data_IF_244214371320
#
_entry.id   IF_244214371320
#
_cell.length_a   1.000
_cell.length_b   1.000
_cell.length_c   1.000
_cell.angle_alpha   90.00
_cell.angle_beta   90.00
_cell.angle_gamma   90.00
#
_symmetry.space_group_name_H-M   'P 1'
#
loop_
_entity.id
_entity.type
_entity.pdbx_description
1 polymer ?
#
# COMPACT_ATOMS: atom_id res chain seq x y z
N UNK A 1 -11.07 -5.48 19.02
CA UNK A 1 -9.58 -5.96 19.72
C UNK A 1 -8.70 -6.44 18.92
N UNK A 2 -8.95 -6.72 17.97
CA UNK A 2 -7.77 -7.21 17.24
C UNK A 2 -6.74 -6.26 16.41
N UNK A 3 -7.28 -5.02 16.32
CA UNK A 3 -6.33 -4.07 16.01
C UNK A 3 -5.23 -3.38 17.24
N UNK A 4 -6.07 -3.82 18.49
CA UNK A 4 -5.78 -3.76 19.67
C UNK A 4 -4.13 -4.09 20.10
N UNK A 5 -4.23 -5.46 19.30
CA UNK A 5 -3.50 -6.33 19.62
C UNK A 5 -2.09 -6.06 18.72
N UNK A 6 -2.80 -5.37 17.64
CA UNK A 6 -1.00 -4.87 17.10
C UNK A 6 -0.53 -3.81 17.66
N UNK A 7 -1.03 -2.80 18.42
CA UNK A 7 -0.06 -1.94 19.24
C UNK A 7 1.20 -2.70 19.59
N UNK A 8 0.97 -3.79 20.54
CA UNK A 8 2.09 -4.30 21.10
C UNK A 8 2.84 -5.32 19.91
N UNK A 9 2.84 -5.29 18.77
CA UNK A 9 3.63 -5.25 17.41
C UNK A 9 4.83 -4.23 17.21
N UNK A 10 5.98 -4.79 17.12
CA UNK A 10 6.97 -4.16 16.36
C UNK A 10 6.82 -3.99 14.84
N UNK A 11 5.90 -4.40 14.20
CA UNK A 11 5.48 -3.77 12.73
C UNK A 11 4.78 -2.32 12.83
N UNK A 12 5.05 -2.00 11.63
CA UNK A 12 4.63 -0.68 11.45
C UNK A 12 2.95 0.01 11.10
N UNK A 13 2.09 -1.27 11.71
CA UNK A 13 0.77 -1.04 11.88
C UNK A 13 0.00 -0.47 12.55
N UNK A 14 0.60 -0.24 14.06
CA UNK A 14 0.07 0.45 15.25
C UNK A 14 0.63 2.07 14.56
N UNK A 15 1.93 2.17 13.99
CA UNK A 15 1.44 3.83 13.43
C UNK A 15 0.92 4.07 12.53
N UNK A 16 1.18 3.10 11.44
CA UNK A 16 -0.11 3.43 10.55
C UNK A 16 -1.34 3.90 11.01
N UNK A 17 -2.12 3.27 11.76
CA UNK A 17 -3.64 3.04 12.19
C UNK A 17 -3.63 4.80 12.90
N UNK A 18 -2.71 4.87 13.82
CA UNK A 18 -2.98 5.97 14.90
C UNK A 18 -3.01 7.08 14.00
N UNK A 19 -1.75 7.23 12.97
CA UNK A 19 -1.75 8.41 12.00
C UNK A 19 -2.17 8.73 11.26
N UNK A 20 -3.48 7.49 10.25
CA UNK A 20 -4.51 7.51 9.39
C UNK A 20 -5.38 8.43 10.11
N UNK A 21 -6.14 7.52 11.71
CA UNK A 21 -7.11 8.54 12.79
C UNK A 21 -6.92 10.06 12.41
N UNK A 22 -5.48 10.17 12.95
CA UNK A 22 -5.36 11.89 12.73
C UNK A 22 -5.29 12.23 11.70
N UNK A 23 -4.99 11.91 10.79
CA UNK A 23 -5.04 12.41 9.66
C UNK A 23 -6.49 12.91 8.99
N UNK A 24 -7.58 11.52 9.19
CA UNK A 24 -8.89 12.03 9.04
C UNK A 24 -9.21 13.11 10.40
N UNK A 25 -9.32 13.13 11.41
CA UNK A 25 -9.54 13.87 12.33
C UNK A 25 -9.21 15.06 11.94
N UNK A 26 -7.88 15.76 11.72
CA UNK A 26 -7.27 16.93 10.86
C UNK A 26 -7.76 17.53 9.63
N UNK A 27 -7.80 16.56 8.92
CA UNK A 27 -8.47 16.57 7.65
C UNK A 27 -10.07 17.20 7.54
N UNK A 28 -10.61 16.70 8.22
CA UNK A 28 -12.11 17.09 8.73
C UNK A 28 -12.01 18.78 9.55
N UNK A 29 -10.84 18.93 10.76
CA UNK A 29 -11.10 19.69 11.11
C UNK A 29 -10.43 21.40 9.95
N UNK A 30 -9.56 20.99 9.00
CA UNK A 30 -8.95 21.46 7.89
C UNK A 30 -10.12 22.08 7.00
N UNK A 31 -11.06 21.37 6.20
CA UNK A 31 -12.30 21.37 5.87
C UNK A 31 -13.46 22.53 6.22
N UNK A 32 -13.43 22.22 8.08
CA UNK A 32 -14.85 23.07 8.21
C UNK A 32 -13.94 24.60 9.48
N UNK A 33 -12.25 24.93 9.16
CA UNK A 33 -11.61 25.90 9.24
C UNK A 33 -10.17 25.66 9.35
N UNK A 34 -9.76 25.83 7.76
CA UNK A 34 -8.65 25.73 8.16
C UNK A 34 -7.25 26.93 8.25
N UNK A 35 -6.30 26.71 8.66
CA UNK A 35 -5.42 27.18 10.20
C UNK A 35 -4.21 27.28 9.78
N UNK A 36 -2.88 28.08 9.69
CA UNK A 36 -1.37 27.09 9.02
C UNK A 36 -1.41 26.05 10.35
N UNK A 37 -1.12 26.42 11.73
CA UNK A 37 -0.95 25.09 12.40
C UNK A 37 -1.62 23.86 11.86
N UNK A 38 -3.12 23.54 12.13
CA UNK A 38 -3.49 22.75 11.26
C UNK A 38 -2.98 21.68 10.07
N UNK A 39 -2.90 22.47 9.23
CA UNK A 39 -1.91 22.06 8.18
C UNK A 39 -0.53 21.62 8.56
N UNK A 40 0.47 22.02 9.28
CA UNK A 40 1.46 21.44 9.51
C UNK A 40 1.15 20.26 10.43
N UNK A 41 0.28 20.16 11.27
CA UNK A 41 0.08 19.07 11.58
C UNK A 41 -0.14 17.63 10.82
N UNK A 42 -1.09 18.50 10.10
CA UNK A 42 -1.40 17.22 9.01
C UNK A 42 -0.29 16.81 8.19
N UNK A 43 0.09 17.54 7.91
CA UNK A 43 1.57 17.30 7.63
C UNK A 43 2.53 16.52 8.35
N UNK A 44 2.77 16.26 9.14
CA UNK A 44 3.50 15.82 10.32
C UNK A 44 3.10 14.36 10.65
N UNK A 45 1.26 14.27 10.51
CA UNK A 45 0.66 12.68 10.93
C UNK A 45 1.01 12.07 9.69
N UNK A 46 1.14 12.95 8.06
CA UNK A 46 1.03 12.07 6.74
C UNK A 46 2.71 11.34 7.01
N UNK A 47 3.16 12.57 7.75
CA UNK A 47 5.35 11.79 7.29
C UNK A 47 4.96 10.56 8.34
N UNK A 48 4.28 10.49 9.33
CA UNK A 48 4.59 9.41 10.25
C UNK A 48 3.35 8.31 9.29
N UNK A 49 2.57 8.69 8.56
CA UNK A 49 1.47 7.52 8.00
C UNK A 49 2.36 7.23 7.08
N UNK A 50 3.09 8.00 5.91
CA UNK A 50 4.20 7.64 4.83
C UNK A 50 5.03 6.14 5.23
N UNK A 51 5.84 6.68 6.56
CA UNK A 51 6.85 6.22 6.81
C UNK A 51 6.75 4.91 7.61
N UNK A 52 5.64 4.80 7.91
CA UNK A 52 4.61 3.30 8.56
C UNK A 52 4.93 2.31 7.94
N UNK A 53 4.70 2.16 6.54
CA UNK A 53 4.58 1.61 5.47
C UNK A 53 5.12 2.10 3.86
N UNK A 54 5.79 1.52 3.29
CA UNK A 54 6.32 1.78 1.79
C UNK A 54 4.77 2.32 1.03
N UNK A 55 3.72 0.99 0.83
CA UNK A 55 3.07 0.66 0.40
C UNK A 55 2.03 2.49 0.27
N UNK A 56 2.25 3.38 1.79
CA UNK A 56 1.57 4.17 1.58
C UNK A 56 2.24 5.51 1.49
N UNK A 57 3.13 5.71 0.70
CA UNK A 57 3.72 6.58 0.15
C UNK A 57 3.08 7.61 -0.61
N UNK A 58 2.54 6.95 -2.14
CA UNK A 58 1.92 6.95 -2.90
C UNK A 58 0.13 7.92 -2.59
N UNK A 59 -0.24 6.75 -1.89
CA UNK A 59 -1.40 7.93 -1.19
C UNK A 59 -1.20 9.04 0.04
N UNK A 60 -0.15 9.15 0.42
CA UNK A 60 0.34 10.45 1.09
C UNK A 60 0.38 11.60 -0.26
N UNK A 61 1.42 11.25 -1.25
CA UNK A 61 0.87 12.16 -2.57
C UNK A 61 -0.38 12.30 -3.01
N UNK A 62 -1.02 11.49 -2.98
CA UNK A 62 -2.19 11.99 -3.08
C UNK A 62 -3.08 12.89 -2.27
N UNK A 63 -3.19 12.45 -0.92
CA UNK A 63 -3.73 13.17 0.03
C UNK A 63 -3.17 14.70 0.02
N UNK A 64 -1.99 14.85 -0.04
CA UNK A 64 -1.31 15.94 -0.10
C UNK A 64 -1.39 16.40 -0.87
N UNK A 65 -1.65 16.49 -2.10
CA UNK A 65 -2.51 17.81 -3.38
C UNK A 65 -3.77 17.70 -2.96
N UNK A 66 -5.06 16.90 -2.89
CA UNK A 66 -6.19 17.06 -2.55
C UNK A 66 -6.00 17.93 -0.83
N UNK A 67 -5.51 17.77 0.08
CA UNK A 67 -5.16 18.98 1.01
C UNK A 67 -4.79 20.29 0.48
N UNK A 68 -4.05 20.26 -0.27
CA UNK A 68 -3.49 21.67 -0.79
C UNK A 68 -4.72 22.12 -1.43
N UNK A 69 -5.18 21.73 -2.29
CA UNK A 69 -6.26 22.15 -2.96
C UNK A 69 -7.22 22.91 -2.47
N UNK A 70 -7.50 22.30 -1.53
CA UNK A 70 -8.58 22.68 -0.50
C UNK A 70 -8.24 23.82 -0.20
N UNK A 71 -6.75 24.04 0.71
CA UNK A 71 -6.09 25.25 1.48
C UNK A 71 -5.81 26.34 0.55
N UNK A 72 -5.90 26.15 -0.76
CA UNK A 72 -5.26 26.92 -1.73
C UNK A 72 -6.30 27.82 -2.29
N UNK A 73 -7.50 26.86 -2.61
CA UNK A 73 -8.53 27.83 -2.70
C UNK A 73 -9.19 28.40 -2.04
N UNK A 74 -9.25 28.65 -0.51
CA UNK A 74 -10.05 29.18 0.45
C UNK A 74 -9.16 30.80 1.33
N UNK A 75 -8.31 30.71 0.93
CA UNK A 75 -7.06 31.85 1.66
C UNK A 75 -6.42 32.73 0.86
N UNK A 76 -6.03 33.40 1.78
CA UNK A 76 -5.11 35.14 0.85
C UNK A 76 -3.63 34.56 0.38
N UNK A 77 -3.07 35.28 -0.29
CA UNK A 77 -1.70 35.37 -0.76
C UNK A 77 -0.51 34.42 0.41
N UNK A 78 -0.61 35.08 1.53
CA UNK A 78 0.48 34.05 2.81
C UNK A 78 0.10 33.32 2.99
N UNK A 79 -1.20 32.54 3.37
CA UNK A 79 -1.79 31.40 3.46
C UNK A 79 -1.08 30.39 2.84
N UNK A 80 -1.40 31.10 1.37
CA UNK A 80 -0.83 29.99 -0.21
C UNK A 80 0.74 29.54 0.31
N UNK A 81 1.30 30.63 0.37
CA UNK A 81 2.99 30.44 1.04
C UNK A 81 3.10 29.43 2.12
N UNK A 82 2.67 29.64 3.34
CA UNK A 82 2.63 29.02 3.54
C UNK A 82 2.32 27.53 3.92
N UNK A 83 1.28 27.34 3.42
CA UNK A 83 0.61 25.67 2.60
C UNK A 83 1.62 25.60 1.83
N UNK A 84 2.42 26.10 0.87
CA UNK A 84 2.94 25.36 -0.39
C UNK A 84 4.49 25.25 0.28
N UNK A 85 5.19 25.95 1.81
CA UNK A 85 5.67 25.61 2.48
C UNK A 85 6.41 24.35 2.80
N UNK A 86 4.98 24.06 4.09
CA UNK A 86 4.68 22.81 4.47
C UNK A 86 4.71 21.41 3.17
N UNK A 87 3.84 21.23 2.35
CA UNK A 87 4.25 20.79 1.30
C UNK A 87 5.92 20.46 0.55
N UNK A 88 6.32 21.53 0.32
CA UNK A 88 7.65 20.95 -0.31
C UNK A 88 8.40 20.30 1.28
N UNK A 89 8.41 20.17 2.37
CA UNK A 89 8.74 20.04 3.63
C UNK A 89 8.63 18.42 3.40
N UNK A 90 7.01 18.26 3.57
CA UNK A 90 6.24 17.14 3.42
C UNK A 90 6.60 16.32 2.17
N UNK A 91 7.35 16.62 0.53
CA UNK A 91 7.78 15.79 -0.12
C UNK A 91 9.23 15.77 0.21
N UNK A 92 9.76 16.44 0.52
CA UNK A 92 11.41 16.46 0.76
C UNK A 92 11.55 15.10 1.94
N UNK A 93 10.59 15.60 2.89
CA UNK A 93 10.53 14.01 3.91
C UNK A 93 10.05 12.67 3.59
N UNK A 94 9.00 12.79 2.74
CA UNK A 94 8.19 11.17 2.15
C UNK A 94 9.49 11.09 0.99
N UNK A 95 10.34 11.56 -0.07
CA UNK A 95 11.46 10.98 -0.65
C UNK A 95 12.60 10.84 0.35
N UNK A 96 12.76 11.40 1.34
CA UNK A 96 13.92 11.17 2.41
C UNK A 96 13.60 9.79 2.49
N UNK A 97 12.65 9.45 3.57
CA UNK A 97 11.97 8.13 3.72
C UNK A 97 12.04 7.07 2.88
N UNK A 98 12.14 7.08 1.67
CA UNK A 98 11.50 6.21 0.05
C UNK A 98 13.10 6.04 0.27
N UNK A 99 13.90 7.08 0.11
CA UNK A 99 15.52 6.51 -0.53
C UNK A 99 16.12 5.90 0.69
N UNK A 100 15.60 6.47 1.90
CA UNK A 100 16.00 5.44 2.94
C UNK A 100 15.95 3.59 3.06
N UNK A 101 14.75 3.50 2.11
CA UNK A 101 14.17 1.92 2.12
C UNK A 101 15.43 1.11 1.80
N UNK A 102 15.47 -0.21 2.39
CA UNK A 102 16.77 -1.41 2.16
C UNK A 102 16.33 -1.96 0.29
N UNK A 103 17.53 -1.89 0.04
CA UNK A 103 17.62 -2.62 -1.85
C UNK A 103 16.85 -3.54 -1.40
N UNK A 104 16.79 -4.55 -0.46
CA UNK A 104 16.15 -5.62 -0.85
C UNK A 104 14.86 -5.90 -0.69
N UNK A 105 14.17 -4.82 0.40
CA UNK A 105 12.82 -4.40 0.18
C UNK A 105 12.27 -3.70 -1.08
N UNK A 106 12.97 -3.24 -1.56
CA UNK A 106 13.02 -2.68 -2.98
C UNK A 106 12.24 -4.12 -3.95
N UNK A 107 13.52 -4.88 -4.18
CA UNK A 107 13.93 -6.17 -5.02
C UNK A 107 12.28 -6.98 -4.78
N UNK A 108 12.01 -7.17 -3.46
CA UNK A 108 10.79 -8.04 -3.53
C UNK A 108 9.28 -7.31 -3.27
N UNK A 109 9.33 -6.27 -3.24
CA UNK A 109 8.50 -5.18 -3.98
C UNK A 109 8.10 -5.43 -5.29
N UNK A 110 9.09 -4.79 -5.64
CA UNK A 110 9.42 -4.93 -7.44
C UNK A 110 8.78 -6.89 -7.98
N UNK A 111 9.71 -7.68 -7.62
CA UNK A 111 9.47 -8.92 -7.81
C UNK A 111 7.52 -9.35 -7.63
N UNK A 112 7.58 -8.84 -6.19
CA UNK A 112 5.56 -9.26 -5.91
C UNK A 112 4.79 -8.75 -7.02
N UNK A 113 5.30 -7.21 -7.14
CA UNK A 113 4.32 -6.54 -8.41
C UNK A 113 4.58 -7.05 -9.71
N UNK A 114 5.25 -7.83 -10.14
CA UNK A 114 5.10 -8.42 -11.38
C UNK A 114 4.37 -10.11 -11.08
N UNK A 115 5.13 -10.41 -10.46
CA UNK A 115 5.04 -12.03 -10.77
C UNK A 115 3.69 -12.48 -9.94
N UNK A 116 3.61 -11.68 -8.75
CA UNK A 116 2.55 -12.23 -7.78
C UNK A 116 1.26 -10.90 -8.10
N UNK A 117 1.76 -9.91 -9.06
CA UNK A 117 1.11 -8.65 -9.37
C UNK A 117 0.13 -8.93 -11.07
N UNK A 118 1.06 -8.18 -11.16
CA UNK A 118 0.52 -8.10 -12.96
C UNK A 118 0.74 -9.19 -13.80
N UNK A 119 1.21 -10.31 -13.88
CA UNK A 119 1.19 -11.16 -14.34
C UNK A 119 0.63 -12.80 -13.88
N UNK A 120 -0.23 -12.73 -12.61
CA UNK A 120 -0.76 -13.17 -11.44
C UNK A 120 -1.93 -13.83 -12.56
N UNK A 121 -2.35 -15.32 -12.59
CA UNK A 121 -3.49 -15.60 -12.75
C UNK A 121 -3.99 -15.25 -14.83
N UNK A 122 -2.87 -14.81 -15.52
CA UNK A 122 -3.40 -14.22 -16.60
C UNK A 122 -2.93 -15.23 -17.36
N UNK A 123 -4.04 -14.74 -18.46
CA UNK A 123 -4.34 -15.97 -19.22
C UNK A 123 -3.30 -16.01 -20.95
N UNK A 124 -2.31 -14.55 -20.53
CA UNK A 124 -1.64 -15.13 -21.55
C UNK A 124 0.12 -14.33 -20.72
N UNK A 125 0.34 -15.02 -19.87
CA UNK A 125 1.64 -14.25 -19.47
C UNK A 125 2.73 -14.41 -20.40
N UNK A 126 2.74 -15.02 -21.05
CA UNK A 126 4.41 -14.53 -21.91
C UNK A 126 4.40 -13.41 -22.40
N UNK A 127 3.24 -12.73 -23.04
CA UNK A 127 2.93 -11.44 -23.42
C UNK A 127 3.07 -10.70 -22.58
N UNK A 128 2.11 -10.92 -21.41
CA UNK A 128 2.59 -9.79 -20.86
C UNK A 128 3.85 -9.58 -20.40
N UNK A 129 4.91 -10.60 -19.79
CA UNK A 129 6.31 -10.21 -19.72
C UNK A 129 6.69 -9.49 -20.69
N UNK A 130 6.40 -10.13 -22.07
CA UNK A 130 7.05 -9.18 -23.05
C UNK A 130 6.49 -7.79 -22.96
N UNK A 131 5.25 -7.51 -22.19
CA UNK A 131 5.15 -5.94 -22.68
C UNK A 131 5.89 -5.23 -21.33
N UNK A 132 6.03 -6.23 -20.01
CA UNK A 132 6.92 -5.64 -19.21
C UNK A 132 8.38 -5.24 -20.05
N UNK A 133 8.87 -5.60 -20.73
CA UNK A 133 10.29 -5.83 -20.83
C UNK A 133 11.10 -7.12 -20.05
N UNK A 134 10.29 -8.17 -19.87
CA UNK A 134 10.84 -9.59 -18.93
C UNK A 134 10.71 -10.44 -20.22
N UNK A 135 12.07 -10.98 -20.10
CA UNK A 135 12.06 -12.25 -21.29
C UNK A 135 11.22 -13.61 -20.51
N UNK A 136 10.86 -14.12 -21.80
CA UNK A 136 9.83 -15.54 -21.41
C UNK A 136 10.55 -16.57 -20.57
N UNK A 137 11.84 -16.89 -20.54
CA UNK A 137 12.72 -17.67 -19.80
C UNK A 137 11.87 -17.55 -18.42
N UNK A 138 11.39 -16.80 -17.64
CA UNK A 138 11.04 -16.15 -16.39
C UNK A 138 9.51 -16.64 -16.43
N UNK A 139 9.13 -17.29 -17.26
CA UNK A 139 7.67 -17.68 -17.41
C UNK A 139 7.38 -18.39 -15.71
N UNK A 140 8.34 -19.36 -15.53
CA UNK A 140 7.99 -20.48 -14.55
C UNK A 140 7.77 -19.38 -12.84
N UNK A 141 7.98 -18.43 -13.04
CA UNK A 141 8.19 -17.47 -11.85
C UNK A 141 6.90 -17.33 -12.00
N UNK A 142 5.85 -17.20 -12.77
CA UNK A 142 4.42 -16.83 -12.78
C UNK A 142 3.15 -17.34 -11.73
N UNK A 143 2.88 -16.86 -10.88
CA UNK A 143 2.41 -16.60 -9.49
C UNK A 143 3.31 -17.38 -8.70
N UNK A 144 4.40 -17.14 -8.97
CA UNK A 144 5.24 -16.84 -7.23
C UNK A 144 5.25 -15.70 -6.38
N UNK A 145 5.68 -15.75 -5.63
CA UNK A 145 5.47 -14.41 -4.19
C UNK A 145 7.10 -14.47 -3.85
N UNK A 146 7.54 -13.16 -3.39
CA UNK A 146 8.89 -12.62 -3.63
C UNK A 146 9.05 -13.60 -1.78
N UNK A 147 8.22 -14.05 -1.14
CA UNK A 147 8.59 -14.71 0.28
C UNK A 147 8.58 -16.59 1.01
N UNK A 148 8.99 -16.75 -1.12
CA UNK A 148 9.32 -18.20 -1.01
C UNK A 148 10.98 -18.94 -0.30
N UNK A 149 10.65 -19.74 0.22
CA UNK A 149 12.48 -20.30 0.34
C UNK A 149 13.57 -20.29 -1.09
N UNK A 150 14.29 -20.12 -0.58
CA UNK A 150 14.94 -20.02 -1.77
C UNK A 150 15.34 -21.00 -2.90
N UNK A 151 14.96 -22.55 -2.10
CA UNK A 151 15.29 -23.98 -2.72
C UNK A 151 13.36 -24.09 -3.23
N UNK A 152 12.42 -23.13 -3.16
CA UNK A 152 10.77 -22.88 -3.67
C UNK A 152 10.84 -22.56 -4.80
N UNK A 153 11.85 -21.91 -5.18
CA UNK A 153 11.78 -21.06 -6.51
C UNK A 153 12.33 -22.10 -7.75
N UNK A 154 11.16 -21.84 -8.78
CA UNK A 154 11.53 -23.05 -9.96
C UNK A 154 12.43 -22.41 -10.92
N UNK A 155 13.28 -21.02 -10.74
CA UNK A 155 14.54 -20.86 -11.48
C UNK A 155 15.01 -19.57 -10.10
N UNK A 156 16.29 -20.05 -9.90
CA UNK A 156 17.21 -19.32 -9.03
C UNK A 156 17.69 -17.62 -9.20
N UNK A 157 16.60 -16.92 -7.89
CA UNK A 157 16.37 -15.79 -8.29
C UNK A 157 17.53 -14.69 -7.80
N UNK A 158 18.55 -15.53 -7.29
CA UNK A 158 19.75 -14.88 -6.65
C UNK A 158 21.19 -14.78 -7.50
N UNK A 159 20.92 -15.00 -8.59
CA UNK A 159 21.82 -14.80 -9.90
C UNK A 159 22.37 -13.28 -9.92
N UNK A 160 23.32 -13.44 -10.36
CA UNK A 160 23.55 -12.24 -11.16
C UNK A 160 22.97 -11.59 -12.60
N UNK A 161 22.51 -13.04 -13.59
CA UNK A 161 21.72 -12.80 -14.23
C UNK A 161 20.56 -12.46 -14.30
N UNK A 162 19.80 -12.82 -12.62
CA UNK A 162 18.65 -12.75 -12.83
C UNK A 162 18.38 -11.15 -12.11
N UNK A 163 19.62 -10.66 -11.33
CA UNK A 163 19.46 -9.27 -10.93
C UNK A 163 20.01 -8.24 -12.49
N UNK A 164 20.48 -8.62 -13.79
CA UNK A 164 20.80 -8.29 -14.53
C UNK A 164 19.27 -7.76 -15.59
N UNK A 165 18.74 -9.12 -15.72
CA UNK A 165 17.85 -9.15 -16.84
C UNK A 165 16.38 -8.69 -15.84
N UNK A 166 15.94 -8.65 -14.74
CA UNK A 166 14.81 -8.54 -14.00
C UNK A 166 14.74 -7.19 -13.38
N UNK A 167 16.05 -6.87 -11.88
CA UNK A 167 16.16 -6.30 -11.29
C UNK A 167 16.18 -4.80 -12.14
N UNK A 168 17.09 -4.51 -12.94
CA UNK A 168 18.09 -3.53 -13.46
C UNK A 168 17.25 -3.32 -14.81
N UNK A 169 16.35 -3.63 -15.10
CA UNK A 169 15.24 -3.93 -16.48
C UNK A 169 13.81 -2.85 -15.60
N UNK A 170 13.34 -3.89 -14.80
CA UNK A 170 12.11 -3.32 -14.45
C UNK A 170 12.22 -2.13 -13.06
N UNK A 171 11.01 -1.14 -13.65
CA UNK A 171 10.85 -0.24 -12.42
C UNK A 171 9.48 -0.74 -12.16
N UNK A 172 8.86 0.40 -10.89
CA UNK A 172 7.36 0.36 -10.65
C UNK A 172 7.02 0.72 -11.93
N UNK A 173 7.42 2.32 -12.31
CA UNK A 173 6.75 3.00 -13.44
C UNK A 173 6.44 1.45 -14.66
N UNK A 174 7.02 0.69 -14.60
CA UNK A 174 6.63 -0.50 -16.12
C UNK A 174 5.29 -0.89 -15.23
N UNK A 175 5.38 -1.24 -14.46
CA UNK A 175 4.05 -2.12 -13.60
C UNK A 175 3.21 -0.81 -13.51
N UNK A 176 3.00 0.15 -13.07
CA UNK A 176 1.99 1.74 -13.12
C UNK A 176 1.60 1.35 -15.02
N UNK A 177 2.59 1.62 -15.86
CA UNK A 177 1.98 2.02 -17.21
C UNK A 177 1.70 0.58 -17.99
N UNK A 178 1.81 -0.67 -17.24
CA UNK A 178 0.80 -1.83 -17.75
C UNK A 178 -0.28 -1.95 -17.17
N UNK A 179 -0.59 -1.91 -15.99
CA UNK A 179 -1.76 -1.36 -15.54
C UNK A 179 -3.10 -0.26 -16.35
N UNK A 180 -1.84 0.99 -16.41
CA UNK A 180 -2.84 2.21 -17.09
C UNK A 180 -3.11 1.17 -18.88
N UNK A 181 -2.20 0.38 -19.24
CA UNK A 181 -2.85 0.07 -20.68
C UNK A 181 -3.90 -1.40 -20.22
N UNK A 182 -4.06 -2.19 -19.15
CA UNK A 182 -5.09 -2.89 -19.09
C UNK A 182 -5.83 -2.43 -17.28
N UNK A 183 -6.83 -1.65 -18.05
CA UNK A 183 -7.07 -1.01 -16.40
C UNK A 183 -8.23 -2.00 -16.04
N UNK A 184 -8.68 -3.08 -16.47
CA UNK A 184 -9.79 -4.26 -16.08
C UNK A 184 -9.15 -4.88 -15.43
N UNK A 185 -7.72 -5.37 -15.46
CA UNK A 185 -6.41 -5.84 -14.79
C UNK A 185 -7.09 -5.44 -13.61
N UNK A 186 -6.61 -3.91 -13.84
CA UNK A 186 -6.21 -3.36 -12.30
C UNK A 186 -7.12 -2.90 -11.74
N UNK A 187 -8.37 -3.35 -12.12
CA UNK A 187 -10.03 -3.84 -11.91
C UNK A 187 -9.71 -4.86 -10.66
N UNK A 188 -9.95 -5.47 -11.57
CA UNK A 188 -10.00 -6.96 -11.26
C UNK A 188 -8.94 -7.34 -9.78
N UNK A 189 -7.53 -6.92 -9.80
CA UNK A 189 -6.51 -6.62 -8.84
C UNK A 189 -7.09 -6.17 -7.45
N UNK A 190 -8.26 -4.62 -7.56
CA UNK A 190 -8.52 -4.41 -6.62
C UNK A 190 -9.77 -5.03 -6.05
N UNK A 191 -10.65 -5.94 -7.09
CA UNK A 191 -11.74 -6.83 -6.01
C UNK A 191 -11.22 -7.82 -5.54
N UNK A 192 -9.89 -8.74 -5.99
CA UNK A 192 -9.27 -9.12 -5.10
C UNK A 192 -8.33 -8.69 -3.92
N UNK A 193 -8.00 -7.82 -3.82
CA UNK A 193 -7.37 -7.34 -2.47
C UNK A 193 -8.55 -7.17 -1.55
N UNK A 194 -10.22 -6.31 -2.33
CA UNK A 194 -10.90 -6.39 -0.78
C UNK A 194 -11.42 -7.61 -0.44
N UNK A 195 -11.52 -8.38 -1.50
CA UNK A 195 -12.41 -9.58 -0.98
C UNK A 195 -11.31 -10.25 -0.23
N UNK A 196 -10.16 -10.61 -0.53
CA UNK A 196 -9.35 -10.68 0.74
C UNK A 196 -8.79 -9.59 1.91
N UNK A 197 -9.30 -8.50 1.83
CA UNK A 197 -9.54 -8.04 3.25
C UNK A 197 -10.14 -7.92 4.46
N UNK A 198 -11.03 -9.16 4.35
CA UNK A 198 -11.43 -9.99 5.71
C UNK A 198 -10.75 -10.58 6.19
N UNK A 199 -9.70 -11.13 5.73
CA UNK A 199 -8.35 -11.49 6.37
C UNK A 199 -7.47 -10.90 7.00
N UNK A 200 -7.24 -10.65 8.99
CA UNK A 200 -6.36 -10.13 10.07
C UNK A 200 -5.38 -10.47 9.92
N UNK A 201 -4.76 -11.76 9.51
CA UNK A 201 -4.16 -12.31 10.43
C UNK A 201 -3.03 -13.25 9.61
N UNK A 202 -2.01 -13.16 8.80
CA UNK A 202 -1.66 -14.12 8.04
C UNK A 202 -1.21 -15.27 9.21
N UNK A 203 -1.09 -16.24 8.91
CA UNK A 203 -1.01 -17.77 9.80
C UNK A 203 0.45 -17.71 9.95
N UNK A 204 1.32 -17.19 9.46
CA UNK A 204 3.09 -17.11 9.92
C UNK A 204 3.46 -15.88 10.38
N UNK A 205 2.55 -15.17 10.51
CA UNK A 205 3.18 -13.70 11.21
C UNK A 205 2.48 -13.79 12.80
N UNK A 206 3.90 -13.85 13.37
CA UNK A 206 3.63 -13.93 14.95
C UNK A 206 4.76 -13.29 15.77
N UNK A 207 4.76 -12.55 16.63
CA UNK A 207 5.47 -11.82 17.66
C UNK A 207 6.23 -12.65 18.80
N UNK A 208 6.00 -14.28 18.33
CA UNK A 208 6.05 -15.44 19.28
C UNK A 208 7.33 -16.10 18.69
N UNK A 209 8.28 -16.46 19.58
CA UNK A 209 9.28 -17.08 19.02
C UNK A 209 8.90 -18.79 19.63
N UNK A 210 8.39 -18.48 20.32
CA UNK A 210 7.86 -20.38 21.33
C UNK A 210 6.89 -20.98 20.52
N UNK A 211 6.91 -22.15 19.83
CA UNK A 211 6.17 -23.34 19.71
C UNK A 211 4.83 -23.59 20.37
N UNK A 212 4.59 -23.11 21.23
CA UNK A 212 3.87 -23.13 22.54
C UNK A 212 2.65 -22.08 22.49
N UNK A 213 2.53 -21.44 21.54
CA UNK A 213 1.48 -20.48 21.54
C UNK A 213 0.49 -20.89 20.65
N UNK A 214 -0.41 -21.74 21.41
CA UNK A 214 -1.90 -22.25 20.86
C UNK A 214 -2.59 -20.98 20.57
N UNK A 215 -3.30 -20.73 19.32
CA UNK A 215 -4.08 -19.95 18.72
C UNK A 215 -5.05 -19.91 19.92
N UNK A 216 -5.94 -18.53 20.27
CA UNK A 216 -6.20 -17.95 21.27
C UNK A 216 -7.73 -17.25 20.84
N UNK A 217 -8.98 -18.14 20.74
CA UNK A 217 -9.74 -17.17 20.16
C UNK A 217 -10.45 -16.18 21.38
N UNK A 218 -10.08 -16.39 22.61
CA UNK A 218 -10.57 -15.13 23.35
C UNK A 218 -10.74 -13.68 23.46
N UNK A 219 -9.97 -13.56 22.18
CA UNK A 219 -10.25 -11.97 21.03
C UNK A 219 -10.92 -11.70 19.87
N UNK A 220 -11.69 -13.23 19.84
CA UNK A 220 -11.98 -13.42 18.09
C UNK A 220 -13.30 -12.87 17.79
N UNK A 221 -13.93 -11.85 18.82
CA UNK A 221 -15.62 -11.48 18.47
C UNK A 221 -15.41 -10.29 17.20
N UNK A 222 -13.99 -9.30 17.09
CA UNK A 222 -13.69 -8.83 15.92
C UNK A 222 -13.61 -9.16 15.18
N UNK A 223 -13.05 -10.56 14.92
CA UNK A 223 -12.41 -11.51 13.52
C UNK A 223 -13.79 -11.88 13.31
N UNK A 224 -14.14 -12.41 14.04
CA UNK A 224 -15.48 -13.30 13.90
C UNK A 224 -16.49 -12.66 13.50
N UNK A 225 -16.81 -11.14 13.74
CA UNK A 225 -17.94 -10.37 13.23
C UNK A 225 -17.37 -9.98 11.84
N UNK A 226 -15.98 -9.59 11.01
CA UNK A 226 -15.60 -9.09 10.30
C UNK A 226 -15.86 -10.76 9.04
N UNK A 227 -15.40 -11.89 9.39
CA UNK A 227 -16.08 -13.24 8.52
C UNK A 227 -17.22 -13.02 8.40
N UNK A 228 -17.73 -12.97 9.60
CA UNK A 228 -19.81 -12.59 9.28
C UNK A 228 -20.09 -11.71 8.42
N UNK A 229 -19.56 -10.38 8.66
CA UNK A 229 -19.75 -9.08 7.48
C UNK A 229 -19.16 -9.51 6.14
N UNK A 230 -18.25 -10.34 5.81
CA UNK A 230 -17.60 -10.64 4.60
C UNK A 230 -18.41 -10.09 3.13
N UNK A 231 -19.49 -10.38 3.28
CA UNK A 231 -20.76 -9.79 2.05
C UNK A 231 -19.86 -8.38 2.15
N UNK A 232 -19.98 -7.26 2.95
CA UNK A 232 -19.95 -6.17 2.67
C UNK A 232 -17.89 -5.77 1.86
N UNK A 233 -17.40 -7.25 2.29
CA UNK A 233 -16.34 -6.99 1.18
C UNK A 233 -16.23 -7.36 -0.18
N UNK A 234 -17.71 -7.37 -0.82
CA UNK A 234 -17.65 -7.64 -1.90
C UNK A 234 -17.42 -6.43 -2.51
N UNK A 235 -16.66 -6.61 -3.86
CA UNK A 235 -16.28 -5.62 -4.66
C UNK A 235 -16.87 -4.11 -4.73
N UNK A 236 -18.26 -5.03 -5.53
CA UNK A 236 -19.22 -4.18 -6.28
C UNK A 236 -19.84 -3.37 -5.37
N UNK A 237 -19.96 -3.72 -4.18
CA UNK A 237 -20.95 -3.20 -2.75
C UNK A 237 -19.84 -2.25 -2.59
N UNK A 238 -18.34 -2.44 -2.21
CA UNK A 238 -17.65 -1.48 -1.92
C UNK A 238 -17.31 -0.28 -2.57
N UNK A 239 -17.66 -0.34 -4.17
CA UNK A 239 -17.44 0.24 -5.27
C UNK A 239 -18.84 1.22 -5.42
N UNK A 240 -19.68 0.69 -5.34
CA UNK A 240 -21.00 1.14 -4.95
C UNK A 240 -20.97 2.44 -4.01
N UNK A 241 -21.01 1.84 -2.82
CA UNK A 241 -20.45 2.82 -1.61
C UNK A 241 -19.64 3.82 -2.04
N UNK A 242 -18.00 3.44 -2.36
CA UNK A 242 -17.48 4.37 -3.04
C UNK A 242 -18.12 5.64 -4.13
N UNK A 243 -18.90 5.51 -4.65
CA UNK A 243 -19.21 6.37 -6.23
C UNK A 243 -20.81 7.10 -4.45
N UNK A 244 -21.38 6.65 -4.10
CA UNK A 244 -22.42 7.39 -3.52
C UNK A 244 -21.61 8.41 -2.31
N UNK A 245 -20.56 7.98 -1.77
CA UNK A 245 -19.66 8.61 -0.90
C UNK A 245 -19.09 9.48 -1.80
N UNK A 246 -18.86 10.09 -3.01
CA UNK A 246 -18.42 10.88 -3.69
C UNK A 246 -19.53 11.68 -4.23
N UNK A 247 -20.52 11.40 -4.45
CA UNK A 247 -21.88 12.39 -4.85
C UNK A 247 -22.20 13.06 -3.69
N UNK A 248 -22.11 12.78 -2.38
CA UNK A 248 -22.67 13.41 -1.52
C UNK A 248 -21.78 14.06 -0.64
#
# INVERSE_FOLDING_TARGET
AGYLLYFNSLYGEPLQYVSLMILIALGLLIYKRPTIPKIACFFVALYFFAGSKLANVPYSVIVSVLALSFAYLRKGKFYRIGVLICVILAAVCITNLYMSIPSWMHYDTTYQSVFFGAVKESETPEKDLKQLGIDEKYLPLVNTHAYMDDGEYPIDITTDEFQHDFYDRISKANVVFFYLRHPVRFVKKIAFSIENASCLRPLNSGNSETVLMQYSNRFSLWSNLRVATKFLYNPYIVFAMAIIMTLY
#
